data_IF_267694003067
#
_entry.id   IF_267694003067
#
_cell.length_a   1.000
_cell.length_b   1.000
_cell.length_c   1.000
_cell.angle_alpha   90.00
_cell.angle_beta   90.00
_cell.angle_gamma   90.00
#
_symmetry.space_group_name_H-M   'P 1'
#
loop_
_entity.id
_entity.type
_entity.pdbx_description
1 polymer ?
#
# COMPACT_ATOMS: atom_id res chain seq x y z
N UNK A 1 -9.37 13.71 -24.57
CA UNK A 1 -9.78 12.79 -25.57
C UNK A 1 -11.20 12.93 -26.23
N UNK A 2 -12.37 11.83 -25.98
CA UNK A 2 -13.63 11.73 -26.16
C UNK A 2 -14.21 12.88 -26.63
N UNK A 3 -14.44 14.19 -25.77
CA UNK A 3 -14.59 15.45 -26.53
C UNK A 3 -14.19 15.98 -27.63
N UNK A 4 -12.66 15.96 -27.66
CA UNK A 4 -12.08 16.52 -28.62
C UNK A 4 -12.31 15.59 -29.99
N UNK A 5 -12.13 14.21 -30.14
CA UNK A 5 -12.74 13.73 -31.68
C UNK A 5 -14.03 13.84 -31.98
N UNK A 6 -14.87 14.06 -30.77
CA UNK A 6 -16.32 14.19 -30.96
C UNK A 6 -16.52 15.93 -31.63
N UNK A 7 -15.57 16.69 -31.88
CA UNK A 7 -15.87 17.90 -32.19
C UNK A 7 -14.21 17.95 -32.99
N UNK A 8 -14.12 16.96 -33.90
CA UNK A 8 -13.31 17.37 -34.46
C UNK A 8 -11.57 17.48 -34.57
N UNK A 9 -11.31 18.05 -33.53
CA UNK A 9 -9.89 18.36 -32.62
C UNK A 9 -9.04 17.33 -32.35
N UNK A 10 -7.81 16.95 -33.11
CA UNK A 10 -6.95 16.54 -32.57
C UNK A 10 -6.49 16.63 -30.94
N UNK A 11 -6.49 15.63 -29.56
CA UNK A 11 -5.77 15.77 -29.14
C UNK A 11 -4.02 15.58 -28.77
N UNK A 12 -3.33 16.66 -28.02
CA UNK A 12 -2.06 16.86 -28.52
C UNK A 12 -1.35 15.11 -28.08
N UNK A 13 -0.23 14.52 -29.06
CA UNK A 13 -0.08 13.46 -28.66
C UNK A 13 0.58 13.20 -27.53
N UNK A 14 1.70 14.16 -26.60
CA UNK A 14 2.22 13.98 -25.56
C UNK A 14 1.01 13.84 -24.75
N UNK A 15 -0.29 14.36 -24.62
CA UNK A 15 -1.09 14.23 -23.51
C UNK A 15 -1.50 12.86 -23.69
N UNK A 16 -2.04 12.54 -24.64
CA UNK A 16 -2.17 11.09 -24.47
C UNK A 16 -1.25 9.94 -24.10
N UNK A 17 0.19 10.37 -24.24
CA UNK A 17 0.89 9.57 -23.89
C UNK A 17 1.30 9.41 -22.22
N UNK A 18 0.47 10.46 -21.83
CA UNK A 18 0.70 10.85 -19.94
C UNK A 18 -0.41 9.97 -19.86
N UNK A 19 -1.83 9.96 -20.43
CA UNK A 19 -3.00 9.10 -20.00
C UNK A 19 -2.95 7.98 -19.68
N UNK A 20 -1.90 7.17 -21.39
CA UNK A 20 -1.45 6.26 -21.23
C UNK A 20 -0.48 5.41 -19.66
N UNK A 21 0.51 6.48 -19.62
CA UNK A 21 1.01 6.18 -18.44
C UNK A 21 0.20 6.37 -17.19
N UNK A 22 -0.61 6.97 -16.97
CA UNK A 22 -1.75 6.87 -15.94
C UNK A 22 -2.30 5.80 -15.46
N UNK A 23 -2.91 5.30 -16.53
CA UNK A 23 -3.60 3.92 -16.85
C UNK A 23 -2.92 2.70 -16.57
N UNK A 24 -1.36 3.03 -16.75
CA UNK A 24 -0.56 1.73 -16.59
C UNK A 24 0.26 1.75 -15.03
N UNK A 25 -0.09 3.45 -15.01
CA UNK A 25 -0.12 3.00 -13.04
C UNK A 25 -1.04 2.33 -12.80
N UNK A 26 -2.50 3.18 -12.95
CA UNK A 26 -3.79 2.36 -12.40
C UNK A 26 -4.13 1.01 -12.56
N UNK A 27 -3.12 0.03 -13.51
CA UNK A 27 -3.52 -0.95 -13.79
C UNK A 27 -2.13 -1.65 -12.62
N UNK A 28 -1.11 -1.11 -12.38
CA UNK A 28 -0.21 -2.03 -11.76
C UNK A 28 -0.91 -1.76 -10.11
N UNK A 29 -1.23 -0.68 -9.78
CA UNK A 29 -1.66 -0.26 -8.28
C UNK A 29 -3.03 -0.76 -7.78
N UNK A 30 -3.65 -1.30 -9.19
CA UNK A 30 -5.22 -2.40 -8.25
C UNK A 30 -5.06 -3.45 -8.24
N UNK A 31 -5.20 -3.89 -7.37
CA UNK A 31 -5.67 -5.32 -6.86
C UNK A 31 -6.13 -6.29 -7.78
N UNK A 32 -5.63 -7.38 -7.84
CA UNK A 32 -6.21 -8.00 -8.66
C UNK A 32 -7.96 -8.78 -8.56
N UNK A 33 -8.84 -8.19 -7.68
CA UNK A 33 -10.59 -7.88 -7.25
C UNK A 33 -10.78 -6.80 -7.78
N UNK A 34 -9.73 -5.58 -8.47
CA UNK A 34 -10.15 -4.73 -8.91
C UNK A 34 -10.57 -3.67 -7.92
N UNK A 35 -10.16 -4.16 -6.31
CA UNK A 35 -9.81 -2.56 -5.47
C UNK A 35 -8.84 -2.23 -5.76
N UNK A 36 -8.02 -1.18 -4.95
CA UNK A 36 -7.34 -0.48 -4.66
C UNK A 36 -6.69 0.00 -3.54
N UNK A 37 -5.49 0.06 -3.07
CA UNK A 37 -5.09 0.68 -2.12
C UNK A 37 -5.22 1.88 -1.54
N UNK A 38 -5.42 1.70 0.03
CA UNK A 38 -6.18 3.26 0.57
C UNK A 38 -5.34 4.12 0.69
N UNK A 39 -3.97 4.38 0.03
CA UNK A 39 -2.58 5.06 0.55
C UNK A 39 -2.90 7.04 0.68
N UNK A 40 -2.36 7.55 1.59
CA UNK A 40 -2.49 8.75 1.66
C UNK A 40 -4.14 9.22 1.79
N UNK A 41 -4.26 10.60 1.43
CA UNK A 41 -5.91 11.34 0.78
C UNK A 41 -6.62 10.41 -0.08
N UNK A 42 -6.97 9.08 -0.32
CA UNK A 42 -7.84 8.41 -0.84
C UNK A 42 -9.04 8.62 -0.80
N UNK A 43 -9.89 9.28 -1.12
CA UNK A 43 -11.62 9.50 -1.08
C UNK A 43 -12.86 8.86 -2.54
N UNK A 44 -13.44 8.70 -1.73
CA UNK A 44 -14.49 7.90 -3.37
C UNK A 44 -15.13 8.91 -4.18
N UNK A 45 -14.29 10.17 -4.18
CA UNK A 45 -15.04 11.22 -4.77
C UNK A 45 -15.17 11.01 -6.51
N UNK A 46 -16.70 11.08 -6.86
CA UNK A 46 -17.04 11.63 -8.16
C UNK A 46 -17.30 12.97 -8.41
N UNK A 47 -16.98 13.70 -10.14
CA UNK A 47 -17.47 14.57 -10.26
C UNK A 47 -18.96 14.61 -10.58
N UNK A 48 -19.30 13.78 -11.11
CA UNK A 48 -20.53 13.17 -11.66
C UNK A 48 -21.00 11.13 -11.29
N UNK A 49 -21.91 11.72 -10.79
CA UNK A 49 -22.65 10.10 -10.42
C UNK A 49 -23.53 9.63 -11.33
N UNK A 50 -22.65 8.73 -12.75
CA UNK A 50 -23.04 8.16 -13.52
C UNK A 50 -23.57 6.61 -13.55
N UNK A 51 -23.35 6.43 -12.49
CA UNK A 51 -23.90 4.65 -12.46
C UNK A 51 -23.55 4.60 -10.51
N UNK A 52 -24.24 3.62 -10.20
CA UNK A 52 -23.79 2.88 -9.15
C UNK A 52 -22.42 2.51 -9.16
N UNK A 53 -21.42 3.29 -8.80
CA UNK A 53 -20.21 3.06 -8.32
C UNK A 53 -19.90 1.62 -7.57
N UNK A 54 -19.09 0.68 -7.91
CA UNK A 54 -18.22 -0.39 -6.55
C UNK A 54 -17.22 0.93 -5.87
N UNK A 55 -17.07 1.39 -4.15
CA UNK A 55 -16.25 1.84 -4.28
C UNK A 55 -14.80 1.02 -3.96
N UNK A 56 -13.78 2.40 -4.33
CA UNK A 56 -12.44 2.14 -4.32
C UNK A 56 -12.44 0.96 -5.38
N UNK A 57 -12.80 1.27 -6.34
CA UNK A 57 -12.84 0.53 -8.08
C UNK A 57 -12.00 1.36 -9.03
N UNK A 58 -11.17 0.78 -9.92
CA UNK A 58 -10.56 1.50 -11.18
C UNK A 58 -11.22 0.97 -12.31
N UNK A 59 -12.13 0.00 -12.08
CA UNK A 59 -12.40 -0.76 -13.46
C UNK A 59 -13.45 -0.21 -14.28
N UNK A 60 -14.04 1.37 -13.96
CA UNK A 60 -14.93 1.85 -14.97
C UNK A 60 -13.50 2.75 -15.72
N UNK A 61 -12.55 3.32 -15.22
CA UNK A 61 -11.70 3.98 -15.68
C UNK A 61 -10.84 2.96 -16.62
N UNK A 62 -10.21 1.48 -16.31
CA UNK A 62 -9.53 0.97 -17.28
C UNK A 62 -10.36 0.19 -18.08
N UNK A 63 -11.37 0.23 -17.78
CA UNK A 63 -12.83 -0.17 -19.12
C UNK A 63 -12.55 1.15 -19.90
N UNK A 64 -12.55 2.57 -19.85
CA UNK A 64 -11.99 3.45 -20.45
C UNK A 64 -11.31 3.68 -20.99
N UNK A 65 -9.85 3.28 -20.80
CA UNK A 65 -8.64 2.96 -21.22
C UNK A 65 -8.46 1.84 -22.12
N UNK A 66 -8.85 1.38 -21.66
CA UNK A 66 -9.09 -0.43 -22.95
C UNK A 66 -9.78 0.46 -23.84
N UNK A 67 -10.89 1.32 -24.08
CA UNK A 67 -11.35 1.18 -24.78
C UNK A 67 -10.98 2.52 -25.67
N UNK A 68 -10.44 3.57 -25.33
CA UNK A 68 -9.31 4.19 -25.98
C UNK A 68 -8.10 4.12 -26.71
N UNK A 69 -7.37 3.44 -25.97
CA UNK A 69 -5.95 2.63 -26.55
C UNK A 69 -5.77 1.52 -27.40
N UNK A 70 -7.74 0.52 -27.39
CA UNK A 70 -7.10 -0.59 -27.91
C UNK A 70 -6.94 -1.81 -26.86
N UNK A 71 -6.50 -1.53 -25.58
CA UNK A 71 -5.51 -2.57 -25.15
C UNK A 71 -6.29 -3.38 -24.30
N UNK A 72 -6.34 -4.75 -24.53
CA UNK A 72 -6.61 -5.93 -23.73
C UNK A 72 -6.13 -6.13 -22.30
N UNK A 73 -5.01 -5.94 -21.88
CA UNK A 73 -4.64 -6.08 -20.92
C UNK A 73 -5.56 -5.01 -19.87
N UNK A 74 -5.90 -3.67 -20.16
CA UNK A 74 -6.79 -2.88 -19.57
C UNK A 74 -7.92 -3.37 -19.28
N UNK A 75 -8.39 -4.11 -20.25
CA UNK A 75 -9.61 -4.70 -20.60
C UNK A 75 -9.94 -6.07 -19.65
N UNK A 76 -8.88 -6.62 -19.53
CA UNK A 76 -9.08 -7.86 -18.97
C UNK A 76 -8.88 -7.76 -16.81
N UNK A 77 -8.45 -6.27 -16.85
CA UNK A 77 -8.94 -5.72 -15.42
C UNK A 77 -10.09 -4.92 -15.12
N UNK A 78 -11.01 -4.93 -16.25
CA UNK A 78 -12.47 -4.45 -16.18
C UNK A 78 -13.41 -5.26 -17.13
N UNK A 79 -13.77 -6.11 -16.13
CA UNK A 79 -14.62 -7.18 -17.82
C UNK A 79 -15.94 -6.41 -18.16
N UNK A 80 -16.12 -5.07 -17.12
CA UNK A 80 -17.27 -4.79 -17.96
C UNK A 80 -17.31 -3.43 -18.23
N UNK A 81 -17.81 -2.79 -19.23
CA UNK A 81 -17.83 -1.27 -19.50
C UNK A 81 -18.17 -0.47 -18.55
N UNK A 82 -19.35 -0.83 -18.19
CA UNK A 82 -19.30 0.19 -16.89
C UNK A 82 -20.70 1.41 -17.92
N UNK A 83 -21.80 1.69 -16.86
CA UNK A 83 -22.65 2.53 -17.64
C UNK A 83 -21.92 3.97 -17.65
N UNK A 84 -21.13 4.09 -17.21
CA UNK A 84 -20.66 5.19 -16.99
C UNK A 84 -19.96 5.73 -18.20
N UNK A 85 -19.11 4.85 -18.96
CA UNK A 85 -18.64 5.27 -20.08
C UNK A 85 -19.64 4.77 -21.36
N UNK A 86 -20.91 4.46 -21.07
CA UNK A 86 -21.70 5.03 -22.17
C UNK A 86 -21.80 6.29 -22.40
N UNK A 87 -21.92 7.12 -21.03
CA UNK A 87 -22.05 8.53 -21.04
C UNK A 87 -21.02 8.98 -21.44
N UNK A 88 -19.58 8.51 -20.93
CA UNK A 88 -18.36 9.75 -21.27
C UNK A 88 -18.07 9.38 -22.90
N UNK A 89 -18.26 7.89 -23.06
CA UNK A 89 -17.55 7.53 -24.44
C UNK A 89 -18.72 7.41 -25.61
N UNK A 90 -19.93 7.42 -25.34
CA UNK A 90 -20.81 6.87 -26.43
C UNK A 90 -21.27 5.56 -26.68
N UNK A 91 -22.33 4.49 -27.42
CA UNK A 91 -22.66 3.89 -27.26
C UNK A 91 -22.18 2.69 -29.19
N UNK A 92 -21.30 3.65 -29.22
CA UNK A 92 -20.23 2.92 -29.94
C UNK A 92 -18.79 2.58 -29.81
N UNK A 93 -18.76 2.99 -28.21
CA UNK A 93 -17.72 3.06 -27.73
C UNK A 93 -17.75 1.43 -27.08
N UNK A 94 -19.05 1.14 -26.65
CA UNK A 94 -19.34 -0.12 -26.30
C UNK A 94 -18.87 -1.46 -27.11
N UNK A 95 -19.42 -1.36 -28.80
CA UNK A 95 -19.07 -2.17 -29.12
C UNK A 95 -17.62 -2.57 -30.10
N UNK A 96 -16.71 -1.39 -29.38
CA UNK A 96 -15.48 -0.98 -29.24
C UNK A 96 -15.04 -1.62 -28.45
N UNK A 97 -15.22 -1.70 -27.22
CA UNK A 97 -14.76 -2.45 -26.19
C UNK A 97 -14.91 -3.76 -26.41
N UNK A 98 -16.21 -3.89 -26.72
CA UNK A 98 -16.26 -5.74 -26.97
C UNK A 98 -15.54 -6.34 -28.03
N UNK A 99 -15.17 -5.35 -29.06
CA UNK A 99 -14.48 -6.15 -29.95
C UNK A 99 -12.83 -6.62 -29.71
N UNK A 100 -12.39 -5.77 -28.52
CA UNK A 100 -10.61 -5.76 -27.52
C UNK A 100 -10.75 -6.97 -27.19
N UNK A 101 -9.86 -7.98 -27.66
CA UNK A 101 -9.27 -9.19 -27.23
C UNK A 101 -9.27 -9.61 -25.57
N UNK A 102 -9.87 -10.30 -24.40
CA UNK A 102 -9.81 -10.74 -23.69
C UNK A 102 -8.56 -11.48 -23.41
N UNK A 103 -7.55 -10.81 -23.57
CA UNK A 103 -6.39 -11.26 -22.98
C UNK A 103 -5.66 -10.55 -21.96
N UNK A 104 -5.50 -11.22 -20.81
CA UNK A 104 -4.85 -11.18 -19.73
C UNK A 104 -3.30 -11.33 -20.18
N UNK A 105 -2.58 -10.29 -19.55
CA UNK A 105 -1.39 -10.41 -19.58
C UNK A 105 -0.83 -10.14 -17.83
N UNK A 106 0.14 -10.94 -17.50
CA UNK A 106 0.57 -11.12 -16.66
C UNK A 106 1.02 -9.13 -15.70
N UNK A 107 0.50 -8.94 -15.00
CA UNK A 107 0.85 -7.39 -14.45
C UNK A 107 1.83 -7.95 -13.53
N UNK A 108 3.35 -7.63 -13.89
CA UNK A 108 4.53 -7.44 -12.76
C UNK A 108 4.68 -6.37 -12.16
N UNK A 109 5.62 -6.65 -10.83
CA UNK A 109 6.03 -5.64 -10.58
C UNK A 109 6.45 -4.06 -10.87
N UNK A 110 6.38 -2.99 -10.41
CA UNK A 110 7.13 -1.85 -10.71
C UNK A 110 7.22 -0.94 -9.92
N UNK A 111 8.02 0.19 -10.10
CA UNK A 111 8.46 1.02 -9.45
C UNK A 111 7.64 2.57 -10.48
N UNK A 112 7.12 2.93 -9.69
CA UNK A 112 6.68 4.71 -10.48
C UNK A 112 7.54 5.94 -8.74
N UNK A 113 8.57 5.69 -9.54
CA UNK A 113 9.20 6.81 -8.22
C UNK A 113 9.08 8.15 -8.16
N UNK A 114 8.52 9.19 -9.08
CA UNK A 114 8.14 10.50 -8.99
C UNK A 114 6.96 10.32 -8.18
N UNK A 115 5.73 8.81 -8.33
CA UNK A 115 4.96 9.15 -8.14
C UNK A 115 4.78 8.49 -6.33
N UNK A 116 5.92 7.73 -5.93
CA UNK A 116 6.33 7.32 -4.67
C UNK A 116 5.53 6.05 -3.97
N UNK A 117 5.41 4.79 -5.44
CA UNK A 117 5.17 3.95 -4.91
C UNK A 117 5.51 2.64 -5.88
N UNK A 118 5.77 1.67 -5.63
CA UNK A 118 6.47 0.64 -4.92
C UNK A 118 5.87 -0.74 -5.09
N UNK A 119 5.29 -1.45 -6.41
CA UNK A 119 4.54 -1.78 -6.70
C UNK A 119 5.00 -3.19 -6.49
N UNK A 120 4.89 -5.04 -5.67
CA UNK A 120 5.60 -6.08 -6.20
C UNK A 120 4.09 -6.90 -6.07
N UNK A 121 4.39 -7.25 -7.87
CA UNK A 121 3.18 -8.61 -7.89
C UNK A 121 3.76 -10.13 -8.22
N UNK A 122 2.94 -10.85 -8.12
CA UNK A 122 3.18 -12.07 -8.44
C UNK A 122 1.93 -13.14 -8.34
N UNK A 123 1.74 -14.32 -9.02
CA UNK A 123 0.33 -14.95 -9.39
C UNK A 123 -0.20 -15.00 -7.41
N UNK A 124 -1.67 -14.21 -7.47
CA UNK A 124 -2.40 -13.91 -6.45
C UNK A 124 -1.62 -13.22 -5.48
N UNK A 125 -0.85 -12.03 -5.71
CA UNK A 125 0.18 -11.75 -4.70
C UNK A 125 0.05 -10.08 -5.39
N UNK A 126 -0.22 -9.48 -4.17
CA UNK A 126 -0.01 -7.75 -4.73
C UNK A 126 0.64 -6.81 -3.30
N UNK A 127 1.91 -5.93 -3.31
CA UNK A 127 2.04 -5.33 -2.21
C UNK A 127 2.60 -4.06 -2.77
N UNK A 128 2.28 -3.13 -1.83
CA UNK A 128 2.09 -1.62 -2.43
C UNK A 128 2.87 -1.15 -1.47
N UNK A 129 4.21 -0.55 -1.48
CA UNK A 129 5.23 0.08 -0.63
C UNK A 129 4.78 1.47 -0.88
N UNK A 130 4.63 2.26 0.06
CA UNK A 130 4.96 4.01 -0.17
C UNK A 130 5.64 4.75 0.03
N UNK A 131 6.10 5.77 -0.53
CA UNK A 131 7.28 6.35 -0.70
C UNK A 131 7.04 7.82 -0.51
N UNK A 132 7.72 8.65 -1.04
CA UNK A 132 7.12 9.98 -1.47
C UNK A 132 7.10 10.61 -2.76
N UNK A 133 5.72 11.08 -2.64
CA UNK A 133 5.08 11.42 -3.77
C UNK A 133 5.32 13.04 -4.20
N UNK A 134 5.34 13.40 -5.40
CA UNK A 134 5.60 14.41 -6.10
C UNK A 134 4.50 15.45 -5.83
N UNK A 135 3.45 14.93 -5.24
CA UNK A 135 1.90 15.44 -5.38
C UNK A 135 1.95 16.34 -4.17
N UNK A 136 0.77 17.39 -4.01
CA UNK A 136 0.42 18.57 -3.28
C UNK A 136 0.79 18.12 -1.94
N UNK A 137 1.80 18.29 -0.75
CA UNK A 137 2.41 18.11 0.75
C UNK A 137 0.54 17.93 1.21
N UNK A 138 -0.19 18.89 1.22
CA UNK A 138 -1.24 18.81 1.76
C UNK A 138 -2.41 17.47 2.34
N UNK A 139 -1.87 16.48 0.97
CA UNK A 139 -2.15 15.37 0.96
C UNK A 139 -1.59 13.90 1.32
N UNK A 140 -0.28 14.32 2.07
CA UNK A 140 0.65 12.98 1.93
C UNK A 140 -0.07 12.82 3.97
N UNK A 141 0.48 12.04 3.85
CA UNK A 141 0.14 11.23 5.96
C UNK A 141 1.61 11.13 5.55
N UNK A 142 2.42 10.79 6.95
CA UNK A 142 3.43 10.22 7.61
C UNK A 142 3.57 8.80 7.24
N UNK A 143 3.98 8.24 5.95
CA UNK A 143 3.49 6.60 5.82
C UNK A 143 4.36 6.53 5.07
N UNK A 144 5.99 7.03 5.04
CA UNK A 144 6.79 7.11 4.50
C UNK A 144 7.26 5.45 4.75
N UNK A 145 7.93 4.16 3.86
CA UNK A 145 7.96 2.74 4.02
C UNK A 145 6.66 2.40 4.70
N UNK A 146 5.52 2.66 4.34
CA UNK A 146 3.91 2.06 4.54
C UNK A 146 3.69 0.89 3.93
N UNK A 147 3.14 -0.16 3.81
CA UNK A 147 2.87 -0.86 2.84
C UNK A 147 1.52 -1.58 3.25
N UNK A 148 0.80 -1.73 1.86
CA UNK A 148 -0.64 -2.72 1.95
C UNK A 148 -0.09 -3.88 1.52
N UNK A 149 -0.97 -5.20 1.64
CA UNK A 149 -0.68 -6.21 1.40
C UNK A 149 -2.11 -7.27 1.45
N UNK A 150 -1.92 -7.60 0.10
CA UNK A 150 -2.94 -8.18 -0.39
C UNK A 150 -2.86 -9.92 -1.32
N UNK A 151 -3.14 -10.72 -0.35
CA UNK A 151 -2.63 -12.13 -1.11
C UNK A 151 -4.49 -13.21 -1.25
N UNK A 152 -4.03 -14.11 -2.54
CA UNK A 152 -5.18 -14.99 -2.73
C UNK A 152 -6.83 -14.57 -2.69
N UNK A 153 -6.96 -13.14 -2.94
CA UNK A 153 -8.27 -12.68 -3.00
C UNK A 153 -8.81 -11.92 -1.33
N UNK A 154 -7.79 -11.66 -0.57
CA UNK A 154 -7.97 -11.07 0.89
C UNK A 154 -7.17 -9.67 0.75
N UNK A 155 -7.65 -8.63 1.25
CA UNK A 155 -6.34 -7.94 1.97
C UNK A 155 -6.52 -7.90 2.90
N UNK A 156 -5.19 -8.10 3.52
CA UNK A 156 -4.77 -8.44 4.99
C UNK A 156 -4.30 -7.11 5.61
N UNK A 157 -3.03 -6.27 5.11
CA UNK A 157 -2.44 -5.46 5.96
C UNK A 157 -2.88 -4.07 5.00
N UNK A 158 -3.81 -3.10 5.39
CA UNK A 158 -4.36 -2.13 4.87
C UNK A 158 -4.13 -0.54 5.35
N UNK A 159 -4.01 0.23 4.65
CA UNK A 159 -3.79 2.03 5.00
C UNK A 159 -4.83 1.88 5.56
N UNK A 160 -4.63 3.21 6.57
CA UNK A 160 -5.87 3.62 7.62
C UNK A 160 -6.68 4.08 6.35
N UNK A 161 -6.45 4.72 5.65
CA UNK A 161 -7.14 5.56 5.03
C UNK A 161 -7.48 7.25 5.05
N UNK A 162 -8.72 7.69 4.64
CA UNK A 162 -8.29 9.37 5.38
C UNK A 162 -9.31 9.75 6.26
N UNK A 163 -10.70 8.96 6.32
CA UNK A 163 -11.24 9.68 7.29
C UNK A 163 -12.28 10.57 6.74
N UNK A 164 -11.87 11.68 6.76
CA UNK A 164 -12.27 13.08 6.64
C UNK A 164 -11.60 14.09 6.04
N UNK A 165 -11.65 15.38 5.50
CA UNK A 165 -10.85 16.38 5.10
C UNK A 165 -11.41 17.74 6.62
N UNK A 166 -12.36 17.65 6.75
CA UNK A 166 -13.28 18.57 7.59
C UNK A 166 -14.16 17.71 8.47
N UNK A 167 -14.67 18.24 9.72
CA UNK A 167 -15.21 17.82 11.03
C UNK A 167 -15.03 17.24 12.38
N UNK A 168 -13.56 17.05 12.35
CA UNK A 168 -12.67 16.37 13.35
C UNK A 168 -11.15 16.46 13.03
N UNK A 169 -10.96 17.73 13.51
CA UNK A 169 -9.28 17.45 13.38
C UNK A 169 -8.12 17.01 13.92
N UNK A 170 -9.02 15.94 15.08
CA UNK A 170 -8.52 14.90 15.96
C UNK A 170 -8.34 13.78 15.15
N UNK A 171 -9.41 13.58 14.44
CA UNK A 171 -9.37 12.26 13.62
C UNK A 171 -8.61 12.49 12.57
N UNK A 172 -8.65 13.75 11.74
CA UNK A 172 -7.67 13.96 10.31
C UNK A 172 -6.60 13.56 10.59
N UNK A 173 -5.99 14.41 11.81
CA UNK A 173 -4.34 13.67 12.09
C UNK A 173 -4.14 12.66 12.97
N UNK A 174 -5.08 11.81 13.10
CA UNK A 174 -4.85 10.48 13.55
C UNK A 174 -4.40 9.55 12.75
N UNK A 175 -5.58 9.88 11.58
CA UNK A 175 -5.20 8.95 10.28
C UNK A 175 -3.71 9.39 9.21
N UNK A 176 -3.46 10.27 9.78
CA UNK A 176 -2.23 10.75 8.84
C UNK A 176 -1.13 10.47 10.00
N UNK A 177 -0.79 10.15 11.34
CA UNK A 177 0.01 9.75 11.60
C UNK A 177 0.65 9.15 11.30
N UNK A 178 1.73 8.85 11.64
CA UNK A 178 3.17 7.24 11.63
C UNK A 178 2.82 6.53 12.15
N UNK A 179 1.83 6.38 13.24
CA UNK A 179 1.57 5.25 14.24
C UNK A 179 0.24 4.56 13.73
N UNK A 180 -0.65 5.17 12.75
CA UNK A 180 -1.83 4.54 11.71
C UNK A 180 -1.36 4.42 10.94
N UNK A 181 -0.04 4.14 10.53
CA UNK A 181 0.65 3.23 9.12
C UNK A 181 1.03 2.17 9.75
N UNK A 182 1.30 1.62 8.16
CA UNK A 182 2.43 -0.23 8.39
C UNK A 182 3.45 -0.08 8.46
N UNK A 183 4.05 0.79 9.55
CA UNK A 183 5.33 1.27 9.55
C UNK A 183 6.15 1.44 11.19
N UNK A 184 7.14 2.34 10.96
CA UNK A 184 7.69 2.26 12.28
C UNK A 184 7.73 3.79 12.94
N UNK A 185 7.13 3.84 14.51
CA UNK A 185 7.71 5.05 15.01
C UNK A 185 8.84 4.39 16.17
N UNK A 186 9.68 5.57 16.32
CA UNK A 186 10.76 5.82 17.32
C UNK A 186 10.45 6.47 18.58
N UNK A 187 10.36 6.74 19.71
CA UNK A 187 10.47 7.34 20.66
C UNK A 187 8.98 8.41 20.72
N UNK A 188 8.19 7.62 19.98
CA UNK A 188 6.41 8.03 20.26
C UNK A 188 6.35 9.99 19.17
N UNK A 189 7.57 9.17 18.38
CA UNK A 189 7.81 10.75 17.54
C UNK A 189 7.15 10.10 15.61
N UNK A 190 6.40 11.26 15.21
CA UNK A 190 6.44 11.54 13.56
C UNK A 190 7.80 11.29 13.35
N UNK A 191 7.62 10.36 11.77
CA UNK A 191 8.10 10.77 10.54
C UNK A 191 8.85 12.07 10.37
N UNK A 192 7.64 12.82 10.32
CA UNK A 192 7.11 14.32 9.58
C UNK A 192 6.61 15.08 10.78
N UNK A 193 7.08 16.25 11.23
CA UNK A 193 5.87 17.26 11.94
C UNK A 193 4.62 16.99 11.81
N UNK A 194 3.21 16.90 12.97
CA UNK A 194 2.14 17.03 12.49
C UNK A 194 2.40 18.48 12.81
N UNK A 195 2.06 19.69 11.93
CA UNK A 195 2.16 21.11 11.98
C UNK A 195 0.67 21.05 13.08
N UNK A 196 0.66 22.28 14.17
CA UNK A 196 -0.58 22.78 15.34
C UNK A 196 -0.95 23.39 14.92
N UNK A 197 -1.61 23.46 13.29
CA UNK A 197 -2.08 24.25 12.13
C UNK A 197 -3.45 24.26 12.51
N UNK A 198 -4.61 25.43 12.41
CA UNK A 198 -5.70 25.73 12.27
C UNK A 198 -6.03 25.13 10.72
N UNK A 199 -5.34 25.27 9.30
CA UNK A 199 -5.24 24.74 7.99
C UNK A 199 -5.63 23.27 8.05
N UNK A 200 -6.59 22.79 7.79
CA UNK A 200 -6.68 21.50 7.19
C UNK A 200 -5.58 20.48 6.49
N UNK A 201 -5.03 21.39 5.63
CA UNK A 201 -3.94 21.09 4.56
C UNK A 201 -2.20 21.83 5.05
N UNK A 202 -2.24 21.61 6.68
CA UNK A 202 -0.68 22.28 6.69
C UNK A 202 0.25 21.68 5.76
N UNK A 203 0.96 22.42 4.87
CA UNK A 203 2.43 21.96 4.54
C UNK A 203 3.34 22.20 5.28
N UNK A 204 4.32 20.89 5.51
CA UNK A 204 5.44 21.04 6.04
C UNK A 204 6.36 21.29 5.36
N UNK A 205 6.78 22.57 6.01
CA UNK A 205 8.50 23.09 5.21
C UNK A 205 9.61 22.52 5.65
N UNK A 206 9.83 22.21 6.64
CA UNK A 206 11.37 21.80 7.35
C UNK A 206 12.33 20.40 6.53
N UNK A 207 10.93 19.66 5.68
CA UNK A 207 11.85 19.16 4.96
C UNK A 207 12.83 17.90 5.62
N UNK A 208 12.71 17.20 6.89
CA UNK A 208 13.27 16.44 7.92
C UNK A 208 13.25 14.88 7.84
N UNK A 209 12.18 14.40 7.16
CA UNK A 209 11.84 13.33 6.65
C UNK A 209 12.08 13.02 4.88
N UNK A 210 13.48 12.87 4.52
CA UNK A 210 13.62 12.82 3.54
C UNK A 210 14.18 11.52 2.82
N UNK A 211 13.57 10.89 1.99
CA UNK A 211 13.52 9.50 1.61
C UNK A 211 14.19 9.24 0.54
N UNK A 212 15.29 7.99 0.56
CA UNK A 212 15.82 7.15 -0.25
C UNK A 212 15.86 6.33 -0.82
N UNK A 213 15.45 6.28 -1.80
CA UNK A 213 15.50 4.65 -2.74
C UNK A 213 17.11 3.95 -3.09
N UNK A 214 17.30 3.15 -2.32
CA UNK A 214 18.33 2.44 -2.34
C UNK A 214 18.20 1.26 -3.33
N UNK A 215 17.31 0.72 -3.66
CA UNK A 215 17.57 -0.30 -4.50
C UNK A 215 16.25 -0.34 -5.03
N UNK A 216 15.42 -0.78 -6.23
CA UNK A 216 14.50 -1.33 -6.13
C UNK A 216 14.63 -2.91 -7.88
N UNK A 217 14.90 -3.49 -7.38
CA UNK A 217 15.03 -5.23 -8.39
C UNK A 217 13.92 -5.57 -8.59
N UNK A 218 13.46 -5.84 -9.76
CA UNK A 218 12.10 -7.20 -10.17
C UNK A 218 12.97 -8.33 -10.91
N UNK A 219 13.00 -9.51 -10.68
CA UNK A 219 13.61 -10.47 -10.71
C UNK A 219 12.54 -11.29 -11.15
N UNK A 220 12.98 -12.39 -11.61
CA UNK A 220 11.72 -13.83 -12.21
C UNK A 220 11.29 -14.55 -10.97
N UNK A 221 12.29 -14.62 -9.92
CA UNK A 221 12.27 -15.28 -8.81
C UNK A 221 11.65 -14.50 -7.50
N UNK A 222 12.77 -13.35 -7.53
CA UNK A 222 13.04 -12.32 -6.50
C UNK A 222 12.89 -10.95 -6.72
N UNK A 223 11.77 -9.98 -6.19
CA UNK A 223 11.73 -8.76 -6.23
C UNK A 223 12.52 -7.88 -4.79
N UNK A 224 13.02 -7.13 -4.83
CA UNK A 224 13.44 -6.22 -3.83
C UNK A 224 13.32 -4.96 -3.99
N UNK A 225 12.73 -4.54 -2.47
CA UNK A 225 13.10 -2.96 -2.39
C UNK A 225 13.83 -2.71 -1.09
N UNK A 226 14.58 -1.66 -1.26
CA UNK A 226 15.37 -1.14 -0.28
C UNK A 226 15.19 0.63 0.51
N UNK A 227 14.71 1.42 0.89
CA UNK A 227 13.57 2.16 1.28
C UNK A 227 14.42 2.84 2.73
N UNK A 228 14.76 4.25 2.57
CA UNK A 228 14.86 4.73 4.19
C UNK A 228 14.90 6.13 4.14
N UNK A 229 14.37 6.71 5.39
CA UNK A 229 14.38 7.75 5.58
C UNK A 229 14.72 8.34 6.65
N UNK A 230 15.10 9.47 6.91
CA UNK A 230 16.18 10.56 7.83
C UNK A 230 15.12 11.13 8.82
N UNK A 231 13.70 11.15 9.05
CA UNK A 231 12.51 11.43 9.73
C UNK A 231 13.18 11.74 11.16
N UNK A 232 13.48 10.53 11.73
CA UNK A 232 14.42 10.22 13.32
C UNK A 232 15.56 10.80 13.65
N UNK A 233 15.96 11.83 12.16
CA UNK A 233 17.56 12.14 13.03
C UNK A 233 17.21 13.34 13.30
N UNK A 234 16.13 14.07 13.63
CA UNK A 234 15.84 15.36 14.38
C UNK A 234 15.87 15.06 15.58
N UNK A 235 15.81 13.95 16.47
CA UNK A 235 16.10 13.41 17.61
C UNK A 235 17.29 14.16 18.21
N UNK A 236 17.35 14.01 19.39
CA UNK A 236 18.73 14.07 20.16
C UNK A 236 19.61 13.12 20.10
N UNK A 237 19.20 12.03 20.09
CA UNK A 237 20.22 10.81 19.32
C UNK A 237 19.45 10.20 18.26
N UNK A 238 20.69 10.52 17.42
CA UNK A 238 19.97 10.57 15.51
C UNK A 238 19.46 9.09 15.04
N UNK A 239 18.01 8.71 14.52
CA UNK A 239 17.91 7.61 13.74
C UNK A 239 17.65 7.88 12.57
N UNK A 240 18.35 6.40 11.73
CA UNK A 240 17.48 6.72 10.15
C UNK A 240 16.84 5.51 10.53
N UNK A 241 15.44 5.36 9.85
CA UNK A 241 14.94 4.15 9.58
C UNK A 241 14.66 3.31 8.30
N UNK A 242 15.55 2.34 7.98
CA UNK A 242 15.41 1.73 6.39
C UNK A 242 14.79 0.20 6.55
N UNK A 243 13.65 0.53 5.33
CA UNK A 243 12.96 -0.87 5.61
C UNK A 243 13.36 -1.56 4.12
N UNK A 244 13.32 -2.74 4.30
CA UNK A 244 14.00 -3.90 2.77
C UNK A 244 13.11 -4.88 2.89
N UNK A 245 12.45 -4.79 1.71
CA UNK A 245 11.43 -6.35 1.40
C UNK A 245 11.75 -7.11 0.47
N UNK A 246 11.57 -8.35 0.70
CA UNK A 246 12.33 -9.41 -0.78
C UNK A 246 10.86 -9.76 -1.03
N UNK A 247 10.51 -10.11 -1.80
CA UNK A 247 9.48 -10.99 -2.73
C UNK A 247 9.87 -11.97 -3.42
N UNK A 248 9.68 -13.39 -2.61
CA UNK A 248 9.95 -14.67 -3.49
C UNK A 248 8.73 -14.83 -3.84
N UNK A 249 8.57 -14.98 -5.42
CA UNK A 249 7.61 -14.99 -6.35
C UNK A 249 6.88 -16.63 -5.98
N UNK A 250 8.24 -17.61 -6.55
CA UNK A 250 7.90 -18.99 -6.00
C UNK A 250 7.23 -19.46 -4.57
N UNK A 251 7.52 -18.89 -3.45
CA UNK A 251 6.41 -19.13 -2.58
C UNK A 251 5.58 -18.18 -1.98
N UNK A 252 5.52 -17.37 -3.07
CA UNK A 252 4.34 -15.93 -2.57
C UNK A 252 4.81 -15.37 -1.33
N UNK A 253 5.44 -15.31 -0.87
CA UNK A 253 6.06 -14.69 0.51
C UNK A 253 6.63 -13.34 0.38
N UNK A 254 6.35 -13.10 1.07
CA UNK A 254 7.47 -11.57 1.48
C UNK A 254 8.29 -11.46 2.59
N UNK A 255 9.62 -11.47 2.74
CA UNK A 255 10.46 -10.96 3.85
C UNK A 255 10.52 -9.30 3.98
N UNK A 256 10.30 -8.78 5.82
CA UNK A 256 10.25 -7.74 5.69
C UNK A 256 11.32 -7.13 6.66
N UNK A 257 12.21 -6.32 6.55
CA UNK A 257 13.46 -5.79 8.03
C UNK A 257 13.51 -4.72 8.08
N UNK A 258 13.56 -4.26 8.72
CA UNK A 258 13.54 -2.92 9.45
C UNK A 258 14.67 -2.56 10.33
N UNK A 259 15.58 -1.93 10.06
CA UNK A 259 16.96 -1.86 10.29
C UNK A 259 16.69 0.01 10.50
N UNK A 260 17.42 -0.09 12.20
CA UNK A 260 17.66 1.39 12.89
C UNK A 260 18.17 1.50 13.08
N UNK A 261 19.07 2.58 12.11
CA UNK A 261 20.53 2.90 12.47
C UNK A 261 20.80 4.38 12.81
N UNK A 262 21.90 4.30 13.92
CA UNK A 262 21.82 5.66 14.72
C UNK A 262 22.95 6.01 15.89
N UNK A 263 22.29 6.47 17.00
CA UNK A 263 23.42 6.31 18.25
C UNK A 263 21.95 6.12 19.27
N UNK A 264 22.60 5.90 20.46
CA UNK A 264 21.43 6.02 21.37
C UNK A 264 20.60 4.67 21.90
N UNK A 265 19.53 4.70 22.80
CA UNK A 265 18.75 3.71 23.01
C UNK A 265 17.22 3.99 22.85
N UNK A 266 16.74 4.01 21.83
CA UNK A 266 15.39 3.75 21.66
C UNK A 266 14.74 2.92 21.70
N UNK A 267 13.06 3.16 22.14
CA UNK A 267 11.72 2.36 21.84
C UNK A 267 11.18 2.55 20.36
N UNK A 268 11.44 1.23 19.85
CA UNK A 268 10.68 1.59 18.39
C UNK A 268 9.14 0.79 18.75
N UNK A 269 8.15 1.17 17.71
CA UNK A 269 7.18 0.33 17.45
C UNK A 269 6.48 0.15 16.03
N UNK A 270 6.15 -0.79 15.83
CA UNK A 270 5.54 -0.85 14.50
C UNK A 270 4.00 -1.80 14.41
N UNK A 271 3.57 -1.01 13.85
CA UNK A 271 2.15 -1.40 13.74
C UNK A 271 1.96 -2.66 12.03
N UNK A 272 0.96 -3.16 12.19
CA UNK A 272 0.22 -3.41 11.23
C UNK A 272 -1.22 -3.37 11.03
N UNK A 273 -1.74 -2.44 10.63
CA UNK A 273 -3.16 -2.34 10.69
C UNK A 273 -3.92 -3.62 9.56
N UNK A 274 -4.85 -4.40 10.31
CA UNK A 274 -5.19 -5.79 9.40
C UNK A 274 -6.60 -5.34 9.13
N UNK A 275 -7.21 -5.81 8.32
CA UNK A 275 -8.41 -5.79 7.76
C UNK A 275 -9.29 -6.41 8.92
N UNK A 276 -10.80 -5.99 8.82
CA UNK A 276 -11.61 -6.21 9.97
C UNK A 276 -11.82 -8.08 9.73
N UNK A 277 -10.69 -9.05 10.13
CA UNK A 277 -10.91 -10.07 10.31
C UNK A 277 -10.65 -10.73 11.59
N UNK A 278 -10.19 -12.14 11.55
CA UNK A 278 -9.70 -13.10 12.68
C UNK A 278 -8.54 -12.78 12.63
N UNK A 279 -8.13 -12.51 14.32
CA UNK A 279 -7.05 -12.56 14.03
C UNK A 279 -6.24 -13.34 15.82
N UNK A 280 -5.84 -13.96 15.33
CA UNK A 280 -5.34 -15.18 16.42
C UNK A 280 -3.85 -14.88 16.37
N UNK A 281 -3.23 -14.59 18.14
CA UNK A 281 -1.54 -14.78 18.42
C UNK A 281 -1.54 -16.50 18.65
N UNK A 282 -0.94 -16.98 17.81
CA UNK A 282 -0.45 -18.56 17.73
C UNK A 282 0.31 -18.94 18.81
N UNK A 283 1.15 -17.97 18.80
CA UNK A 283 2.84 -18.28 19.91
C UNK A 283 3.79 -17.17 20.15
N UNK A 284 4.41 -17.09 21.07
CA UNK A 284 5.37 -15.97 21.99
C UNK A 284 7.11 -16.36 21.69
N UNK A 285 7.12 -17.62 21.18
CA UNK A 285 8.78 -18.14 21.34
C UNK A 285 8.83 -19.11 19.74
N UNK A 286 8.82 -18.70 18.43
CA UNK A 286 8.40 -17.41 17.98
C UNK A 286 7.26 -16.67 18.19
N UNK A 287 7.23 -15.48 17.80
CA UNK A 287 6.15 -14.76 17.64
C UNK A 287 5.47 -14.89 16.50
N UNK A 288 3.99 -15.65 16.63
CA UNK A 288 3.48 -16.10 15.51
C UNK A 288 1.52 -15.09 15.48
N UNK A 289 1.67 -14.51 13.89
CA UNK A 289 0.20 -14.04 14.09
C UNK A 289 -0.40 -14.41 12.84
N UNK A 290 -1.51 -15.07 12.99
CA UNK A 290 -2.25 -15.70 11.71
C UNK A 290 -3.93 -14.63 11.75
N UNK A 291 -3.49 -14.32 10.70
CA UNK A 291 -4.68 -13.75 10.19
C UNK A 291 -6.10 -14.49 8.77
N UNK A 292 -7.31 -14.95 9.12
CA UNK A 292 -7.95 -15.29 8.61
C UNK A 292 -8.80 -15.01 7.31
N UNK A 293 -8.03 -15.49 6.24
CA UNK A 293 -8.92 -14.74 4.79
C UNK A 293 -9.93 -15.63 4.37
N UNK A 294 -10.25 -15.55 3.19
CA UNK A 294 -11.45 -15.85 2.51
C UNK A 294 -10.88 -17.09 2.02
N UNK A 295 -9.83 -17.33 1.11
CA UNK A 295 -8.82 -18.09 0.20
C UNK A 295 -7.92 -18.81 0.96
N UNK A 296 -6.83 -17.94 1.49
CA UNK A 296 -5.80 -18.07 2.55
C UNK A 296 -5.95 -18.08 3.82
N UNK A 297 -4.77 -18.17 4.83
CA UNK A 297 -4.66 -17.38 5.80
C UNK A 297 -2.67 -16.92 5.92
N UNK A 298 -3.28 -15.66 6.03
CA UNK A 298 -2.11 -15.28 6.68
C UNK A 298 -1.25 -14.90 7.69
N UNK A 299 0.04 -15.62 7.68
CA UNK A 299 0.79 -15.90 8.98
C UNK A 299 1.75 -14.65 8.80
N UNK A 300 2.00 -14.37 9.95
CA UNK A 300 3.15 -13.46 10.24
C UNK A 300 3.43 -13.97 11.63
N UNK A 301 4.96 -14.10 11.45
CA UNK A 301 6.17 -13.97 11.96
C UNK A 301 7.19 -13.63 12.24
N UNK A 302 7.74 -13.29 13.46
CA UNK A 302 8.88 -12.65 13.68
C UNK A 302 10.08 -12.94 13.89
N UNK A 303 11.89 -13.09 13.27
CA UNK A 303 12.39 -13.72 13.80
C UNK A 303 12.79 -13.31 15.60
N UNK A 304 13.37 -14.36 16.26
CA UNK A 304 13.78 -14.24 17.49
C UNK A 304 14.47 -12.71 17.97
N UNK A 305 14.12 -12.01 18.71
CA UNK A 305 15.20 -10.86 19.28
C UNK A 305 14.59 -10.53 20.39
N UNK A 306 15.52 -10.59 21.54
CA UNK A 306 15.81 -9.94 23.01
C UNK A 306 14.55 -8.95 22.88
N UNK A 307 13.77 -8.86 23.96
CA UNK A 307 13.16 -8.29 24.54
C UNK A 307 12.04 -7.33 23.34
N UNK A 308 11.92 -7.84 22.00
CA UNK A 308 10.56 -7.79 21.22
C UNK A 308 9.30 -8.49 22.04
N UNK A 309 8.01 -8.04 22.23
CA UNK A 309 6.86 -8.09 22.20
C UNK A 309 5.79 -8.03 21.40
N UNK A 310 4.76 -8.89 20.84
CA UNK A 310 3.95 -8.51 19.81
C UNK A 310 2.43 -8.73 20.42
N UNK A 311 1.67 -7.73 20.26
CA UNK A 311 0.13 -7.61 20.53
C UNK A 311 -0.53 -7.25 19.91
N UNK A 312 -1.57 -8.14 19.87
CA UNK A 312 -2.74 -7.89 19.14
C UNK A 312 -3.82 -6.85 20.02
N UNK A 313 -4.15 -5.75 19.06
CA UNK A 313 -5.14 -4.63 19.88
C UNK A 313 -6.17 -4.01 18.71
N UNK A 314 -6.49 -3.27 19.01
CA UNK A 314 -7.42 -2.34 18.45
C UNK A 314 -6.99 -1.05 17.57
N UNK A 315 -7.34 -0.77 16.53
CA UNK A 315 -6.91 0.20 15.66
C UNK A 315 -8.30 0.64 14.89
N UNK A 316 -7.87 1.62 13.77
CA UNK A 316 -9.47 1.94 13.30
C UNK A 316 -8.80 2.23 11.37
N UNK A 317 -9.61 2.13 10.78
CA UNK A 317 -9.71 1.99 9.30
C UNK A 317 -10.65 2.47 8.80
N UNK A 318 -10.75 3.74 8.33
CA UNK A 318 -11.39 4.19 7.19
C UNK A 318 -11.55 3.95 5.75
N UNK A 319 -12.07 3.16 5.42
CA UNK A 319 -12.08 2.77 3.55
C UNK A 319 -13.02 3.27 2.90
N UNK A 320 -13.93 4.20 3.31
CA UNK A 320 -14.85 5.32 2.64
C UNK A 320 -14.85 6.57 3.47
N UNK A 321 -15.14 7.78 2.55
CA UNK A 321 -14.91 8.86 3.23
C UNK A 321 -15.87 9.16 4.22
N UNK A 322 -15.67 9.63 5.20
CA UNK A 322 -16.69 9.85 6.63
C UNK A 322 -17.06 8.73 7.94
N UNK A 323 -16.43 7.76 7.03
CA UNK A 323 -16.54 6.31 7.67
C UNK A 323 -15.49 6.24 8.68
N UNK A 324 -15.77 5.67 9.94
CA UNK A 324 -14.52 5.00 10.91
C UNK A 324 -14.79 3.46 11.28
N UNK A 325 -14.29 2.81 10.85
CA UNK A 325 -14.66 1.28 11.30
C UNK A 325 -13.66 0.53 12.40
N UNK A 326 -13.59 -0.05 13.32
CA UNK A 326 -12.33 -0.63 14.27
C UNK A 326 -12.24 -1.82 13.30
N UNK A 327 -10.82 -1.81 13.81
CA UNK A 327 -9.97 -3.17 13.03
C UNK A 327 -8.75 -3.42 13.71
N UNK A 328 -8.58 -5.12 14.01
CA UNK A 328 -6.93 -5.06 14.33
C UNK A 328 -5.92 -4.27 14.46
N UNK A 329 -4.93 -4.47 15.02
CA UNK A 329 -3.67 -4.01 14.55
C UNK A 329 -2.59 -4.66 15.30
N UNK A 330 -1.70 -5.29 14.40
CA UNK A 330 -0.95 -6.05 15.55
C UNK A 330 0.64 -4.91 15.60
N UNK A 331 0.36 -4.80 16.74
CA UNK A 331 2.16 -3.90 17.00
C UNK A 331 2.70 -4.93 17.58
N UNK A 332 4.59 -4.32 17.01
CA UNK A 332 5.77 -5.35 17.50
C UNK A 332 6.55 -3.62 18.21
N UNK A 333 7.08 -4.29 19.65
CA UNK A 333 7.69 -3.63 19.76
C UNK A 333 9.09 -3.86 20.68
N UNK A 334 10.04 -2.95 20.53
CA UNK A 334 11.49 -3.25 21.32
C UNK A 334 12.14 -2.23 21.93
N UNK A 335 12.67 -2.03 22.85
CA UNK A 335 13.72 -1.15 23.43
C UNK A 335 15.11 -1.37 23.39
N UNK A 336 15.72 -1.07 23.21
CA UNK A 336 17.58 -1.23 22.91
C UNK A 336 18.32 -0.04 22.31
N UNK A 337 19.76 -0.25 21.99
CA UNK A 337 20.49 0.54 21.94
C UNK A 337 20.48 0.00 19.87
N UNK A 338 20.42 0.87 19.13
CA UNK A 338 20.85 0.73 18.01
C UNK A 338 22.69 0.57 17.26
N UNK A 339 22.50 0.24 16.51
CA UNK A 339 21.67 -0.71 15.85
C UNK A 339 20.81 -2.38 15.94
N UNK A 340 19.76 -1.45 15.68
CA UNK A 340 18.82 -2.41 15.64
C UNK A 340 17.96 -3.30 14.57
N UNK A 341 17.52 -4.55 14.55
CA UNK A 341 17.09 -5.01 13.43
C UNK A 341 15.41 -5.87 13.92
N UNK A 342 14.47 -5.46 13.21
CA UNK A 342 13.17 -6.51 13.53
C UNK A 342 13.32 -6.88 12.21
N UNK A 343 12.69 -8.48 11.69
CA UNK A 343 12.46 -9.16 10.61
C UNK A 343 11.49 -9.81 11.10
N UNK A 344 10.76 -9.68 9.73
CA UNK A 344 9.38 -10.28 10.11
C UNK A 344 9.04 -10.78 8.49
N UNK A 345 7.92 -12.00 8.17
CA UNK A 345 7.50 -12.19 7.36
C UNK A 345 6.23 -12.14 7.03
N UNK A 346 5.67 -12.49 5.90
CA UNK A 346 4.07 -12.41 5.29
C UNK A 346 4.18 -13.64 4.81
N UNK A 347 3.27 -14.29 5.11
CA UNK A 347 3.26 -15.64 4.24
C UNK A 347 2.19 -16.49 4.53
N UNK A 348 1.72 -16.04 3.03
CA UNK A 348 -0.40 -16.90 3.06
C UNK A 348 -0.33 -18.05 2.68
N UNK A 349 -0.74 -18.60 3.90
CA UNK A 349 -0.77 -20.24 3.85
C UNK A 349 -2.24 -20.93 3.78
N UNK A 350 -2.43 -21.90 3.15
CA UNK A 350 -3.66 -22.57 3.21
C UNK A 350 -4.20 -22.53 4.78
N UNK A 351 -5.38 -22.18 4.95
CA UNK A 351 -6.63 -21.93 5.81
C UNK A 351 -6.49 -22.90 6.38
N UNK A 352 -6.54 -22.35 7.87
CA UNK A 352 -6.00 -23.55 9.30
C UNK A 352 -4.87 -24.80 9.04
N UNK A 353 -4.18 -24.54 7.82
CA UNK A 353 -2.89 -24.94 7.73
C UNK A 353 -1.27 -24.99 8.35
N UNK A 354 -0.90 -25.97 9.04
CA UNK A 354 0.44 -25.79 10.10
C UNK A 354 1.40 -25.07 9.64
N UNK A 355 2.50 -24.30 10.17
CA UNK A 355 3.35 -23.44 9.82
C UNK A 355 4.27 -24.42 10.78
N UNK A 356 5.53 -24.37 9.87
CA UNK A 356 6.96 -24.31 10.26
C UNK A 356 7.40 -23.24 10.21
N UNK A 357 6.95 -22.48 11.59
CA UNK A 357 7.30 -20.82 11.83
C UNK A 357 9.09 -20.64 11.91
N UNK A 358 9.47 -21.88 12.50
CA UNK A 358 11.15 -21.47 12.68
C UNK A 358 11.95 -21.93 11.38
N UNK A 359 11.59 -22.98 10.56
CA UNK A 359 12.19 -23.30 9.17
C UNK A 359 11.07 -22.02 8.21
N UNK A 360 10.86 -21.21 8.17
CA UNK A 360 9.99 -20.28 7.76
C UNK A 360 11.29 -18.86 7.81
N UNK A 361 11.25 -18.68 9.17
CA UNK A 361 12.46 -18.07 9.55
C UNK A 361 13.35 -18.09 9.09
N UNK A 362 13.93 -19.09 9.32
CA UNK A 362 15.06 -19.51 8.75
C UNK A 362 15.92 -19.19 7.32
N UNK A 363 14.76 -19.55 6.87
CA UNK A 363 14.45 -19.65 5.08
C UNK A 363 14.46 -17.93 4.53
N UNK A 364 13.79 -17.26 5.66
CA UNK A 364 13.90 -15.83 5.73
C UNK A 364 14.91 -14.83 5.87
N UNK A 365 15.70 -15.31 6.94
CA UNK A 365 17.21 -15.37 7.64
C UNK A 365 18.38 -15.48 6.55
N UNK A 366 18.28 -16.34 5.67
CA UNK A 366 19.24 -16.88 4.41
C UNK A 366 18.64 -15.51 3.24
N UNK A 367 17.91 -15.46 2.74
CA UNK A 367 17.03 -14.45 2.06
C UNK A 367 17.28 -13.01 2.23
N UNK A 368 17.49 -12.31 2.93
CA UNK A 368 17.80 -10.99 3.79
C UNK A 368 19.14 -10.46 4.21
#
# INVERSE_FOLDING_TARGET
MSLCQRNGVEPPAAALERIERMLEFTLAYTRPDGTFPAIGDADDGSLLDLERRTPRSHRALLAAGATLFGRSDLKAAAPTFGAANLWWLGPAALSAYDAIPDKAEPVGSRAFTDGGFFVMRGEGRHLVVSGPGRGPAAHLHHDLLSFECWADGTAYVLDPGTYGYSGSREWRNRFRSTASHNTVVVDDHEQTRLLDDPSLFPVESDGAARFTLRRWEVGDDLDRFDGEHTGYTRLPEPVVHRRQIWFHKGQGVWVIRDALVGEGTHTVRGFLHLAPLGVRLESEAPWVVRVTGAASDLVIAWSPEPGLSVTVGEGWLSQHYGAIQAAPVVTYQKRGVVPMVITFVLAPVAIGGAVDADGLLRWARALA
#
